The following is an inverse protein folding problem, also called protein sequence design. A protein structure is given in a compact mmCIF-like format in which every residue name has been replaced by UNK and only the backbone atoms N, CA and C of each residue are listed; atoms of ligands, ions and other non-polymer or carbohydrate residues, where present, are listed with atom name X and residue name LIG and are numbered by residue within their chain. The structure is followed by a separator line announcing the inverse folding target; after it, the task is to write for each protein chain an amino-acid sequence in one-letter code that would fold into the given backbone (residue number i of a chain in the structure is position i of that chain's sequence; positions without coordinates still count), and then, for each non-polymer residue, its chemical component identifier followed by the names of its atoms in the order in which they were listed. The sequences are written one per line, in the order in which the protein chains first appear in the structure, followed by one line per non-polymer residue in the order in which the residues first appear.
data_IF_472209500610
#
_entry.id   IF_472209500610
#
_cell.length_a   1.000
_cell.length_b   1.000
_cell.length_c   1.000
_cell.angle_alpha   90.00
_cell.angle_beta   90.00
_cell.angle_gamma   90.00
#
_symmetry.space_group_name_H-M   'P 1'
#
loop_
_entity.id
_entity.type
_entity.pdbx_description
1 polymer ?
#
# COMPACT_ATOMS: atom_id res chain seq x y z
N UNK A 1 -12.95 23.54 20.08
CA UNK A 1 -13.31 22.15 19.54
C UNK A 1 -12.16 22.57 18.05
N UNK A 2 -11.78 21.35 17.41
CA UNK A 2 -10.31 21.75 16.31
C UNK A 2 -11.89 21.38 15.45
N UNK A 3 -11.51 22.63 13.91
CA UNK A 3 -11.83 22.48 12.82
C UNK A 3 -12.14 21.21 12.70
N UNK A 4 -12.61 20.33 11.42
CA UNK A 4 -11.86 19.69 10.46
C UNK A 4 -11.21 19.75 9.23
N UNK A 5 -10.71 21.26 9.02
CA UNK A 5 -9.39 21.62 8.21
C UNK A 5 -8.36 21.00 9.05
N UNK A 6 -8.11 21.50 10.38
CA UNK A 6 -7.27 21.32 11.40
C UNK A 6 -6.92 19.89 11.25
N UNK A 7 -7.75 18.79 11.37
CA UNK A 7 -7.49 17.85 11.33
C UNK A 7 -6.91 16.65 9.99
N UNK A 8 -7.40 17.41 9.01
CA UNK A 8 -6.97 17.31 7.44
C UNK A 8 -5.53 18.02 7.18
N UNK A 9 -5.52 19.28 7.91
CA UNK A 9 -4.04 19.55 7.72
C UNK A 9 -2.68 19.23 8.66
N UNK A 10 -3.12 18.25 9.27
CA UNK A 10 -2.06 17.39 10.56
C UNK A 10 -1.24 16.76 9.80
N UNK A 11 -0.16 16.27 10.74
CA UNK A 11 1.20 14.81 10.05
C UNK A 11 0.74 13.81 10.42
N UNK A 12 1.00 12.49 9.77
CA UNK A 12 1.50 11.52 10.65
C UNK A 12 2.56 10.66 10.18
N UNK A 13 3.10 10.56 10.96
CA UNK A 13 4.82 9.80 10.34
C UNK A 13 5.50 10.93 9.51
N UNK A 14 5.42 11.82 10.22
CA UNK A 14 6.14 13.34 9.78
C UNK A 14 5.60 13.65 8.10
N UNK A 15 4.42 13.01 7.72
CA UNK A 15 3.99 13.53 6.25
C UNK A 15 2.72 14.16 6.52
N UNK A 16 2.04 14.91 5.45
CA UNK A 16 0.96 15.33 5.52
C UNK A 16 0.12 14.56 5.48
N UNK A 17 -1.38 14.86 6.05
CA UNK A 17 -1.96 13.60 6.20
C UNK A 17 -3.18 13.68 4.72
N UNK A 18 -2.84 14.64 3.71
CA UNK A 18 -3.47 14.90 2.40
C UNK A 18 -2.30 14.34 1.69
N UNK A 19 -1.15 14.45 1.95
CA UNK A 19 -0.01 14.04 1.04
C UNK A 19 0.16 12.41 0.95
N UNK A 20 -0.05 11.55 2.24
CA UNK A 20 -0.35 10.42 2.05
C UNK A 20 -1.79 9.62 1.48
N UNK A 21 -2.77 10.13 1.47
CA UNK A 21 -3.71 10.40 1.26
C UNK A 21 -4.07 10.32 -0.61
N UNK A 22 -2.93 11.06 -1.19
CA UNK A 22 -2.40 11.51 -2.60
C UNK A 22 -2.06 10.14 -3.12
N UNK A 23 -0.98 10.22 -2.73
CA UNK A 23 0.55 9.44 -3.33
C UNK A 23 0.03 8.10 -3.28
N UNK A 24 -0.97 7.28 -2.24
CA UNK A 24 -1.40 5.80 -1.90
C UNK A 24 -3.02 6.05 -2.80
N UNK A 25 -2.88 4.86 -3.42
CA UNK A 25 -4.23 4.56 -3.64
C UNK A 25 -4.74 3.12 -4.14
N UNK A 26 -5.67 2.73 -2.85
CA UNK A 26 -5.93 1.72 -3.39
C UNK A 26 -6.69 0.90 -4.15
N UNK A 27 -6.20 -0.40 -4.59
CA UNK A 27 -7.22 -1.23 -5.86
C UNK A 27 -6.99 -2.31 -5.49
N UNK A 28 -8.08 -3.07 -6.31
CA UNK A 28 -8.01 -4.59 -6.54
C UNK A 28 -7.31 -5.27 -7.31
N UNK A 29 -6.28 -6.47 -6.94
CA UNK A 29 -6.41 -7.34 -7.94
C UNK A 29 -5.94 -8.79 -7.90
N UNK A 30 -5.86 -9.81 -8.72
CA UNK A 30 -5.83 -10.90 -8.30
C UNK A 30 -4.18 -10.87 -7.58
N UNK A 31 -3.69 -11.34 -7.29
CA UNK A 31 -2.05 -11.72 -6.21
C UNK A 31 -1.95 -13.37 -6.19
N UNK A 32 -0.52 -13.87 -7.15
CA UNK A 32 -0.34 -15.24 -6.52
C UNK A 32 -0.05 -15.07 -5.31
N UNK A 33 -0.70 -15.71 -4.31
CA UNK A 33 -0.05 -15.71 -2.55
C UNK A 33 -0.11 -17.33 -2.72
N UNK A 34 1.06 -17.81 -1.82
CA UNK A 34 0.89 -19.36 -1.15
C UNK A 34 0.25 -20.22 -1.80
N UNK A 35 -1.22 -20.09 -1.58
CA UNK A 35 -2.28 -21.14 -1.34
C UNK A 35 -3.00 -20.65 -2.77
N UNK A 36 -2.29 -20.38 -3.46
CA UNK A 36 -2.33 -19.52 -4.89
C UNK A 36 -3.31 -18.48 -5.27
N UNK A 37 -4.01 -18.54 -6.37
CA UNK A 37 -4.48 -16.95 -6.94
C UNK A 37 -5.57 -16.38 -5.93
N UNK A 38 -5.45 -15.18 -5.17
CA UNK A 38 -6.43 -14.78 -4.54
C UNK A 38 -6.68 -13.22 -5.04
N UNK A 39 -7.64 -12.94 -4.67
CA UNK A 39 -8.42 -11.30 -5.18
C UNK A 39 -7.88 -10.25 -4.19
N UNK A 40 -7.07 -9.54 -3.83
CA UNK A 40 -6.13 -9.32 -2.76
C UNK A 40 -6.31 -7.54 -2.86
N UNK A 41 -6.50 -6.59 -1.54
CA UNK A 41 -6.56 -5.28 -1.40
C UNK A 41 -4.60 -4.78 -1.71
N UNK A 42 -4.46 -4.15 -2.90
CA UNK A 42 -3.01 -3.67 -3.01
C UNK A 42 -3.15 -2.26 -2.77
N UNK A 43 -1.86 -1.83 -2.79
CA UNK A 43 -2.00 -0.49 -3.06
C UNK A 43 -0.50 0.25 -4.07
N UNK A 44 -1.30 1.22 -4.93
CA UNK A 44 -0.48 1.96 -5.97
C UNK A 44 0.35 3.04 -5.03
N UNK A 45 1.33 3.33 -5.17
CA UNK A 45 2.49 4.20 -4.56
C UNK A 45 3.17 5.00 -5.29
N UNK A 46 3.17 6.37 -4.94
CA UNK A 46 3.33 7.28 -6.69
C UNK A 46 3.11 7.28 -7.69
N UNK A 47 2.02 6.48 -8.17
CA UNK A 47 1.60 6.06 -9.85
C UNK A 47 2.38 5.25 -10.21
N UNK A 48 3.87 4.87 -9.09
CA UNK A 48 4.70 3.52 -10.36
C UNK A 48 5.02 2.11 -9.32
N UNK A 49 4.60 2.51 -8.57
CA UNK A 49 5.06 1.45 -7.05
C UNK A 49 3.66 0.49 -6.78
N UNK A 50 3.52 -0.54 -6.89
CA UNK A 50 2.20 -1.77 -6.40
C UNK A 50 2.90 -2.38 -5.43
N UNK A 51 1.79 -2.77 -4.47
CA UNK A 51 2.27 -3.21 -2.93
C UNK A 51 1.12 -4.09 -2.86
N UNK A 52 1.39 -5.39 -2.21
CA UNK A 52 0.34 -6.13 -1.29
C UNK A 52 0.17 -4.91 0.14
N UNK A 53 -0.95 -5.07 -0.12
CA UNK A 53 -1.97 -4.02 1.63
C UNK A 53 -2.47 -5.54 2.53
N UNK A 54 -2.17 -6.23 3.35
CA UNK A 54 -2.88 -6.91 4.50
C UNK A 54 -3.33 -6.35 5.40
N UNK A 55 -3.62 -5.02 5.84
CA UNK A 55 -3.88 -4.56 6.38
C UNK A 55 -5.71 -4.09 6.16
N UNK A 56 -6.19 -4.60 5.68
CA UNK A 56 -7.59 -4.13 5.67
C UNK A 56 -8.53 -4.13 6.65
N UNK A 57 -8.45 -4.21 7.71
CA UNK A 57 -9.05 -3.60 9.07
C UNK A 57 -8.87 -2.43 9.26
N UNK A 58 -7.51 -2.15 9.24
CA UNK A 58 -6.75 -0.26 9.42
C UNK A 58 -8.27 0.57 9.28
N UNK A 59 -8.48 1.40 9.94
CA UNK A 59 -9.11 2.36 9.37
C UNK A 59 -8.59 3.45 10.10
N UNK A 60 -9.16 4.72 9.52
CA UNK A 60 -8.38 6.19 9.57
C UNK A 60 -7.19 6.70 9.78
N UNK A 61 -6.67 7.10 10.70
CA UNK A 61 -5.59 7.74 11.43
C UNK A 61 -4.37 6.50 11.71
N UNK A 62 -5.03 5.10 11.75
CA UNK A 62 -3.87 4.13 11.67
C UNK A 62 -3.46 3.38 10.06
N UNK A 63 -4.99 3.71 9.30
CA UNK A 63 -4.55 3.19 8.26
C UNK A 63 -3.53 4.53 7.44
N UNK A 64 -3.40 5.68 7.97
CA UNK A 64 -2.79 7.06 7.42
C UNK A 64 -1.08 6.49 7.76
N UNK A 65 -1.34 5.82 8.95
CA UNK A 65 0.07 5.81 9.54
C UNK A 65 0.95 4.40 8.94
N UNK A 66 -0.09 3.39 8.54
CA UNK A 66 0.55 2.45 7.46
C UNK A 66 0.60 2.60 5.89
N UNK A 67 0.25 2.95 5.97
CA UNK A 67 0.39 3.98 4.48
C UNK A 67 1.38 4.84 4.34
N UNK A 68 1.74 5.97 5.44
CA UNK A 68 2.89 6.58 5.36
C UNK A 68 4.57 5.49 5.48
N UNK A 69 4.57 4.30 6.04
CA UNK A 69 5.50 3.21 6.03
C UNK A 69 6.14 2.69 4.16
N UNK A 70 4.82 2.55 3.40
CA UNK A 70 4.94 2.60 2.02
C UNK A 70 5.40 3.68 1.86
N UNK A 71 5.26 4.47 1.80
CA UNK A 71 6.19 6.00 0.99
C UNK A 71 7.68 5.99 1.77
N UNK A 72 7.96 5.71 2.70
CA UNK A 72 9.03 5.57 3.67
C UNK A 72 10.33 4.37 2.79
N UNK A 73 9.18 3.59 1.83
CA UNK A 73 10.00 2.24 1.59
C UNK A 73 10.32 1.00 2.41
N UNK A 74 9.49 1.10 3.81
CA UNK A 74 10.02 0.30 4.51
C UNK A 74 8.66 -1.23 4.70
N UNK A 75 7.98 -0.83 3.00
CA UNK A 75 7.38 -2.06 3.09
C UNK A 75 7.52 -2.81 1.55
N UNK A 76 9.22 -2.44 0.84
CA UNK A 76 9.41 -3.20 -0.36
C UNK A 76 9.39 -4.68 -0.19
N UNK A 77 9.45 -5.54 0.97
CA UNK A 77 8.78 -7.25 1.01
C UNK A 77 7.79 -7.40 0.31
N UNK A 78 7.08 -6.01 0.12
CA UNK A 78 5.76 -6.96 -0.19
C UNK A 78 5.35 -5.93 -1.57
N UNK A 79 5.96 -5.52 -2.21
CA UNK A 79 6.40 -5.20 -3.49
C UNK A 79 5.87 -6.57 -4.37
N UNK A 80 5.00 -6.13 -5.43
CA UNK A 80 3.95 -6.78 -6.70
C UNK A 80 4.80 -5.88 -7.78
N UNK A 81 4.10 -7.11 -9.19
CA UNK A 81 3.87 -6.64 -10.47
C UNK A 81 3.35 -7.50 -11.06
N UNK A 82 2.36 -6.38 -11.79
CA UNK A 82 1.84 -6.96 -12.77
C UNK A 82 2.10 -7.56 -14.25
N UNK A 83 1.81 -8.78 -14.18
CA UNK A 83 2.82 -9.65 -15.10
C UNK A 83 1.26 -10.20 -16.19
N UNK A 84 0.43 -10.39 -15.79
CA UNK A 84 -0.98 -10.10 -17.15
C UNK A 84 -1.99 -9.00 -16.61
N UNK A 85 -2.47 -8.75 -17.57
CA UNK A 85 -3.74 -7.31 -17.05
C UNK A 85 -4.74 -8.38 -15.37
N UNK A 86 -4.82 -7.43 -14.23
CA UNK A 86 -5.15 -7.83 -13.07
C UNK A 86 -4.89 -8.86 -12.66
N UNK A 87 -3.56 -9.31 -12.93
CA UNK A 87 -2.77 -10.28 -12.15
C UNK A 87 -1.30 -10.09 -11.54
N UNK A 88 -0.98 -9.85 -10.06
CA UNK A 88 -0.04 -9.84 -9.59
C UNK A 88 0.91 -11.18 -9.01
N UNK A 89 2.04 -10.53 -8.12
CA UNK A 89 3.24 -11.52 -8.01
C UNK A 89 4.19 -10.48 -7.44
N UNK A 90 4.53 -11.44 -6.28
CA UNK A 90 5.67 -10.08 -5.50
C UNK A 90 7.09 -10.37 -6.12
N UNK A 91 7.81 -9.21 -6.43
CA UNK A 91 8.93 -8.92 -7.21
C UNK A 91 10.05 -9.51 -6.25
N UNK A 92 10.20 -9.73 -5.20
CA UNK A 92 11.39 -10.30 -4.32
C UNK A 92 10.95 -11.84 -4.26
N UNK A 93 11.04 -12.63 -5.48
CA UNK A 93 11.18 -14.34 -5.10
C UNK A 93 12.31 -14.40 -6.16
N UNK A 94 14.02 -13.92 -5.79
CA UNK A 94 15.15 -14.21 -6.41
C UNK A 94 15.97 -14.76 -5.69
N UNK A 95 16.03 -14.83 -4.15
CA UNK A 95 16.92 -15.71 -3.49
C UNK A 95 15.98 -17.23 -3.21
N UNK A 96 15.30 -17.33 -3.89
CA UNK A 96 14.89 -19.18 -4.15
C UNK A 96 14.34 -19.55 -4.97
N UNK A 97 15.31 -18.90 -6.17
CA UNK A 97 15.27 -19.41 -7.23
C UNK A 97 17.42 -20.07 -7.59
N UNK A 98 17.48 -21.37 -7.59
CA UNK A 98 18.47 -22.05 -8.00
C UNK A 98 19.15 -21.86 -6.16
#
# INVERSE_FOLDING_TARGET
MRSPIDVLAGKVAGLKKMEIARRTVPCYKHVLEQDGEQLSLCMLVDSGKLYRFPFEAAKGIASLDIKARYLRGEMEHLRLREFQPGLCRYVKRADQAV
#
